data_IF_333517850643
#
_entry.id   IF_333517850643
#
_cell.length_a   1.000
_cell.length_b   1.000
_cell.length_c   1.000
_cell.angle_alpha   90.00
_cell.angle_beta   90.00
_cell.angle_gamma   90.00
#
_symmetry.space_group_name_H-M   'P 1'
#
loop_
_entity.id
_entity.type
_entity.pdbx_description
1 polymer ?
#
# COMPACT_ATOMS: atom_id res chain seq x y z
N UNK A 1 -0.59 9.10 7.88
CA UNK A 1 0.28 7.74 8.14
C UNK A 1 -0.08 6.48 7.33
N UNK A 2 -0.51 6.36 5.74
CA UNK A 2 -1.14 5.51 5.29
C UNK A 2 -0.49 4.02 5.88
N UNK A 3 -1.26 2.85 6.26
CA UNK A 3 -1.06 1.44 6.70
C UNK A 3 -0.91 0.63 5.64
N UNK A 4 0.08 -0.23 5.26
CA UNK A 4 0.00 -0.94 4.24
C UNK A 4 0.56 -2.66 4.65
N UNK A 5 -0.40 -3.34 4.42
CA UNK A 5 -0.52 -4.65 4.54
C UNK A 5 -0.39 -5.50 3.91
N UNK A 6 0.49 -6.73 3.74
CA UNK A 6 1.17 -7.66 2.24
C UNK A 6 -0.16 -8.80 3.30
N UNK A 7 -0.26 -9.67 1.78
CA UNK A 7 -0.48 -11.09 2.32
C UNK A 7 -0.10 -11.83 2.82
N UNK A 8 1.35 -11.44 3.10
CA UNK A 8 2.23 -12.56 4.32
C UNK A 8 1.91 -11.86 6.11
N UNK A 9 1.33 -11.25 6.07
CA UNK A 9 0.98 -10.63 7.01
C UNK A 9 1.88 -9.36 7.90
N UNK A 10 3.05 -8.97 6.71
CA UNK A 10 3.95 -7.59 7.33
C UNK A 10 2.74 -6.31 7.15
N UNK A 11 3.27 -5.58 7.94
CA UNK A 11 2.76 -4.03 7.87
C UNK A 11 3.56 -2.97 7.95
N UNK A 12 3.10 -2.37 6.83
CA UNK A 12 4.25 -0.84 6.96
C UNK A 12 3.59 0.13 7.18
N UNK A 13 3.88 1.51 7.93
CA UNK A 13 3.52 2.76 7.85
C UNK A 13 4.40 3.08 7.04
N UNK A 14 4.05 3.93 5.89
CA UNK A 14 4.43 5.28 5.35
C UNK A 14 4.46 6.46 5.76
N UNK A 15 5.28 7.63 5.56
CA UNK A 15 5.45 8.81 5.80
C UNK A 15 5.96 9.51 4.68
N UNK A 16 6.32 10.68 4.36
CA UNK A 16 7.12 11.34 3.50
C UNK A 16 8.04 11.31 3.54
N UNK A 17 8.92 10.64 4.65
CA UNK A 17 10.20 10.73 4.67
C UNK A 17 10.71 9.35 4.99
N UNK A 18 10.19 8.56 5.16
CA UNK A 18 10.65 6.45 5.92
C UNK A 18 9.30 6.01 6.05
N UNK A 19 9.66 4.49 5.55
CA UNK A 19 8.82 3.40 5.57
C UNK A 19 8.76 2.85 7.06
N UNK A 20 8.29 2.45 7.53
CA UNK A 20 8.71 1.51 8.71
C UNK A 20 7.41 0.25 9.33
N UNK A 21 8.35 -0.59 9.18
CA UNK A 21 7.61 -2.02 9.56
C UNK A 21 7.06 -1.95 11.01
N UNK A 22 5.63 -2.42 10.88
CA UNK A 22 4.81 -2.40 12.37
C UNK A 22 4.76 -3.73 12.74
N UNK A 23 4.53 -4.15 14.24
CA UNK A 23 4.53 -5.66 14.87
C UNK A 23 3.11 -4.94 15.50
N UNK A 24 2.10 -4.83 15.17
CA UNK A 24 1.16 -4.48 15.80
C UNK A 24 0.05 -5.15 14.78
N UNK A 25 -0.91 -6.09 15.20
CA UNK A 25 -1.80 -6.28 14.12
C UNK A 25 -2.94 -5.87 14.46
N UNK A 26 -3.50 -4.93 15.50
CA UNK A 26 -4.51 -4.38 16.02
C UNK A 26 -4.74 -2.67 15.30
N UNK A 27 -4.24 -3.05 13.72
CA UNK A 27 -4.27 -1.27 13.18
C UNK A 27 -5.01 -1.35 12.18
N UNK A 28 -5.68 0.02 11.96
CA UNK A 28 -6.70 0.05 11.01
C UNK A 28 -5.84 -0.28 9.33
N UNK A 29 -5.84 -0.76 8.80
CA UNK A 29 -4.98 -1.05 7.24
C UNK A 29 -5.95 0.14 6.36
N UNK A 30 -5.36 0.83 5.75
CA UNK A 30 -5.14 1.52 4.59
C UNK A 30 -5.05 1.25 3.13
N UNK A 31 -4.34 0.57 2.72
CA UNK A 31 -3.72 -0.53 1.51
C UNK A 31 -3.84 -1.91 1.89
N UNK A 32 -4.40 -2.85 1.42
CA UNK A 32 -3.96 -4.18 1.37
C UNK A 32 -2.93 -4.35 -0.37
N UNK A 33 -1.52 -4.69 -0.08
CA UNK A 33 -1.05 -5.40 -1.50
C UNK A 33 -1.32 -6.69 -1.64
N UNK A 34 -1.61 -6.63 -2.92
CA UNK A 34 -2.00 -8.22 -3.22
C UNK A 34 -1.38 -8.58 -4.42
N UNK A 35 -0.60 -9.61 -4.78
CA UNK A 35 -0.24 -10.25 -6.05
C UNK A 35 -0.78 -10.26 -7.35
N UNK A 36 -2.08 -10.48 -7.40
CA UNK A 36 -3.40 -11.02 -8.19
C UNK A 36 -4.79 -10.54 -7.39
N UNK A 37 -5.24 -9.40 -7.59
CA UNK A 37 -6.69 -8.98 -7.52
C UNK A 37 -7.77 -10.38 -7.46
N UNK A 38 -8.44 -10.62 -6.45
CA UNK A 38 -9.68 -12.03 -6.51
C UNK A 38 -10.67 -11.17 -6.04
N UNK A 39 -11.95 -12.40 -6.44
CA UNK A 39 -13.05 -11.17 -5.92
C UNK A 39 -13.52 -11.38 -4.44
N UNK A 40 -12.51 -12.76 -3.78
CA UNK A 40 -12.29 -12.20 -2.12
C UNK A 40 -11.70 -11.00 -1.53
N UNK A 41 -10.93 -10.63 -2.42
CA UNK A 41 -9.76 -8.97 -1.89
C UNK A 41 -10.54 -8.12 -2.05
N UNK A 42 -11.62 -7.91 -2.73
CA UNK A 42 -12.75 -7.25 -3.48
C UNK A 42 -13.71 -6.89 -2.43
N UNK A 43 -14.21 -7.87 -2.03
CA UNK A 43 -15.21 -8.14 -0.80
C UNK A 43 -14.43 -7.64 0.37
N UNK A 44 -13.92 -8.05 0.70
CA UNK A 44 -12.54 -8.20 2.14
C UNK A 44 -12.49 -6.50 1.90
N UNK A 45 -12.07 -5.66 1.00
CA UNK A 45 -11.83 -4.30 0.92
C UNK A 45 -12.79 -3.72 0.88
N UNK A 46 -13.98 -3.91 0.58
CA UNK A 46 -15.49 -3.19 0.40
C UNK A 46 -15.97 -3.25 1.96
N UNK A 47 -15.89 -4.19 2.36
CA UNK A 47 -16.06 -4.68 4.16
C UNK A 47 -15.43 -4.07 5.34
N UNK A 48 -13.82 -3.88 5.44
CA UNK A 48 -12.84 -3.52 6.35
C UNK A 48 -12.74 -1.45 5.64
N UNK A 49 -12.97 -1.29 4.91
CA UNK A 49 -13.10 -0.29 3.81
C UNK A 49 -11.68 0.38 3.17
N UNK A 50 -10.48 -0.74 3.12
CA UNK A 50 -9.46 -0.59 2.87
C UNK A 50 -9.15 -0.46 1.19
N UNK A 51 -7.96 -0.42 0.50
CA UNK A 51 -7.74 0.07 -0.67
C UNK A 51 -7.00 -1.00 -1.26
N UNK A 52 -6.80 -2.17 -2.35
CA UNK A 52 -6.60 -2.83 -2.93
C UNK A 52 -5.31 -2.28 -3.71
N UNK A 53 -3.69 -2.94 -3.81
CA UNK A 53 -2.92 -2.36 -4.52
C UNK A 53 -2.22 -3.97 -5.11
N UNK A 54 -2.52 -4.06 -6.28
CA UNK A 54 -1.89 -5.72 -7.08
C UNK A 54 -0.30 -4.81 -7.40
N UNK A 55 0.42 -5.85 -6.99
CA UNK A 55 1.99 -5.88 -7.06
C UNK A 55 2.28 -7.14 -6.99
N UNK A 56 2.86 -7.85 -8.85
CA UNK A 56 3.48 -8.58 -8.61
C UNK A 56 5.16 -8.82 -8.62
N UNK A 57 5.88 -7.58 -8.31
CA UNK A 57 6.66 -7.47 -8.15
C UNK A 57 7.22 -8.05 -6.11
N UNK A 58 8.51 -7.79 -6.06
CA UNK A 58 9.41 -7.99 -4.87
C UNK A 58 8.72 -6.54 -3.78
N UNK A 59 8.74 -7.43 -1.99
CA UNK A 59 7.91 -6.74 -1.61
C UNK A 59 8.56 -5.28 -1.35
N UNK A 60 10.22 -5.14 -1.01
CA UNK A 60 10.46 -3.54 -1.03
C UNK A 60 10.16 -2.88 -2.78
N UNK A 61 9.91 -3.66 -3.23
CA UNK A 61 9.57 -2.59 -4.88
C UNK A 61 8.06 -2.49 -4.73
N UNK A 62 7.08 -3.34 -4.71
CA UNK A 62 5.74 -3.15 -4.14
C UNK A 62 5.91 -1.62 -3.11
N UNK A 63 6.14 -1.81 -2.47
CA UNK A 63 6.50 -0.73 -1.18
C UNK A 63 7.16 0.43 -1.97
N UNK A 64 7.72 0.17 -2.62
CA UNK A 64 8.19 1.69 -3.34
C UNK A 64 7.30 2.35 -4.07
N UNK A 65 6.84 1.13 -4.94
CA UNK A 65 5.67 1.64 -6.08
C UNK A 65 4.03 2.67 -4.85
N UNK A 66 3.83 1.99 -3.63
CA UNK A 66 3.04 2.61 -3.16
C UNK A 66 3.34 3.54 -2.72
N UNK A 67 4.56 3.63 -2.36
CA UNK A 67 5.18 5.34 -1.63
C UNK A 67 5.03 6.42 -2.63
N UNK A 68 5.89 5.62 -4.07
CA UNK A 68 5.43 6.95 -5.43
C UNK A 68 4.25 7.23 -5.01
N UNK A 69 3.24 6.41 -5.29
CA UNK A 69 1.75 6.54 -5.62
C UNK A 69 1.23 7.65 -4.46
N UNK A 70 1.63 7.72 -3.02
CA UNK A 70 1.20 8.74 -2.29
C UNK A 70 1.88 9.48 -1.81
N UNK A 71 3.27 9.77 -2.43
CA UNK A 71 4.12 11.11 -1.76
C UNK A 71 5.37 11.59 -3.43
N UNK A 72 4.91 10.53 -4.22
CA UNK A 72 5.57 11.14 -5.60
C UNK A 72 4.85 12.86 -5.92
N UNK A 73 5.63 13.80 -5.74
CA UNK A 73 5.19 14.75 -6.45
C UNK A 73 5.34 14.68 -7.76
N UNK A 74 4.03 15.24 -8.07
CA UNK A 74 3.73 15.49 -9.66
C UNK A 74 4.79 16.23 -10.04
N UNK A 75 5.74 15.69 -11.12
CA UNK A 75 6.33 16.92 -11.91
C UNK A 75 5.59 17.21 -12.89
N UNK A 76 5.37 18.63 -12.33
CA UNK A 76 4.04 19.72 -12.75
C UNK A 76 4.70 19.56 -13.96
N UNK A 77 3.64 19.22 -15.13
CA UNK A 77 4.57 19.20 -16.88
C UNK A 77 4.31 20.56 -17.18
N UNK A 78 5.93 20.76 -16.90
CA UNK A 78 5.98 22.44 -17.43
C UNK A 78 5.88 22.42 -19.13
N UNK A 79 4.71 22.38 -19.95
CA UNK A 79 4.37 22.33 -21.21
C UNK A 79 5.49 23.97 -20.96
N UNK A 80 6.35 23.53 -22.04
CA UNK A 80 7.53 24.10 -22.63
C UNK A 80 6.67 25.13 -23.76
#
# INVERSE_FOLDING_TARGET
MPIIKFKNGRLFSIDENTIAELTKEDIKIDVLVVKKIEDEDLKDAISNGFKLFECKDDEEICLSKVYNIFFAKKKSCKFA
#
